data_IF_003511430244
#
_entry.id   IF_003511430244
#
_cell.length_a   1.000
_cell.length_b   1.000
_cell.length_c   1.000
_cell.angle_alpha   90.00
_cell.angle_beta   90.00
_cell.angle_gamma   90.00
#
_symmetry.space_group_name_H-M   'P 1'
#
loop_
_entity.id
_entity.type
_entity.pdbx_description
1 polymer ?
#
# COMPACT_ATOMS: atom_id res chain seq x y z
N UNK A 1 17.57 16.06 17.64
CA UNK A 1 18.44 15.15 16.67
C UNK A 1 18.51 16.07 15.42
N UNK A 2 19.54 16.34 14.66
CA UNK A 2 19.42 17.01 13.30
C UNK A 2 18.84 16.17 12.44
N UNK A 3 17.62 17.08 11.06
CA UNK A 3 17.09 16.01 9.96
C UNK A 3 18.13 16.02 9.50
N UNK A 4 18.27 14.39 8.80
CA UNK A 4 18.89 13.57 7.55
C UNK A 4 18.16 13.52 6.49
N UNK A 5 18.53 14.70 5.60
CA UNK A 5 17.73 15.04 4.49
C UNK A 5 17.88 13.61 3.61
N UNK A 6 18.98 12.91 3.30
CA UNK A 6 18.69 11.37 2.66
C UNK A 6 18.26 10.56 2.87
N UNK A 7 17.54 10.55 4.08
CA UNK A 7 16.50 9.65 4.62
C UNK A 7 15.34 9.91 3.93
N UNK A 8 14.91 11.22 3.74
CA UNK A 8 13.33 11.40 2.88
C UNK A 8 13.46 10.57 1.37
N UNK A 9 14.50 11.00 0.87
CA UNK A 9 14.64 10.42 -0.56
C UNK A 9 14.97 8.59 -0.46
N UNK A 10 15.36 8.49 0.26
CA UNK A 10 15.50 7.10 0.36
C UNK A 10 14.34 6.36 0.79
N UNK A 11 13.16 7.44 1.95
CA UNK A 11 11.86 6.76 1.66
C UNK A 11 11.08 6.27 0.57
N UNK A 12 10.81 7.90 -0.06
CA UNK A 12 10.17 7.83 -1.24
C UNK A 12 10.92 6.55 -2.42
N UNK A 13 11.64 6.09 -2.46
CA UNK A 13 12.27 5.17 -3.33
C UNK A 13 11.63 3.84 -2.63
N UNK A 14 11.64 3.63 -1.18
CA UNK A 14 11.46 2.79 -0.40
C UNK A 14 9.79 2.35 -0.85
N UNK A 15 8.63 3.57 -0.60
CA UNK A 15 7.72 3.61 -1.22
C UNK A 15 7.43 3.39 -2.63
N UNK A 16 7.94 3.88 -3.59
CA UNK A 16 7.77 3.13 -4.78
C UNK A 16 7.82 1.42 -4.90
N UNK A 17 8.94 1.09 -4.43
CA UNK A 17 9.34 -0.73 -4.41
C UNK A 17 8.31 -1.09 -3.65
N UNK A 18 7.68 -0.23 -2.41
CA UNK A 18 6.35 -1.24 -1.94
C UNK A 18 5.28 -1.43 -2.39
N UNK A 19 4.97 -0.34 -3.38
CA UNK A 19 4.20 -0.49 -3.83
C UNK A 19 4.14 -1.48 -5.57
N UNK A 20 5.34 -1.51 -6.16
CA UNK A 20 6.02 -2.34 -7.11
C UNK A 20 5.68 -3.97 -6.93
N UNK A 21 6.49 -4.22 -5.21
CA UNK A 21 6.02 -5.67 -4.52
C UNK A 21 4.70 -5.85 -4.13
N UNK A 22 4.33 -5.11 -3.89
CA UNK A 22 2.61 -5.43 -3.26
C UNK A 22 1.47 -5.46 -4.62
N UNK A 23 1.73 -5.15 -5.80
CA UNK A 23 1.19 -4.71 -6.93
C UNK A 23 1.71 -6.48 -7.50
N UNK A 24 2.58 -7.08 -7.34
CA UNK A 24 3.27 -7.99 -7.58
C UNK A 24 2.39 -9.09 -7.17
N UNK A 25 2.56 -9.03 -5.75
CA UNK A 25 2.18 -9.93 -4.73
C UNK A 25 1.00 -10.07 -4.91
N UNK A 26 0.03 -9.16 -5.17
CA UNK A 26 -1.69 -9.54 -5.49
C UNK A 26 -1.79 -9.68 -6.44
N UNK A 27 -1.15 -10.19 -7.67
CA UNK A 27 -1.18 -10.75 -8.88
C UNK A 27 -2.14 -12.18 -8.68
N UNK A 28 -3.64 -12.03 -9.28
CA UNK A 28 -4.51 -13.14 -9.19
C UNK A 28 -5.01 -14.14 -7.60
N UNK A 29 -4.44 -12.63 -6.55
CA UNK A 29 -4.89 -12.87 -5.43
C UNK A 29 -6.23 -11.67 -4.64
N UNK A 30 -6.70 -12.63 -4.26
CA UNK A 30 -7.84 -11.17 -3.32
C UNK A 30 -7.33 -10.53 -2.20
N UNK A 31 -6.54 -11.49 -1.36
CA UNK A 31 -5.33 -10.72 -0.59
C UNK A 31 -4.36 -11.70 -0.11
N UNK A 32 -3.61 -10.26 0.62
CA UNK A 32 -2.05 -9.97 0.81
C UNK A 32 -1.33 -11.70 1.11
N UNK A 33 -1.42 -12.11 2.19
CA UNK A 33 -1.33 -13.29 2.86
C UNK A 33 -2.12 -14.50 2.44
N UNK A 34 -3.29 -14.66 2.52
CA UNK A 34 -3.73 -15.93 2.61
C UNK A 34 -5.28 -15.77 1.33
N UNK A 35 -6.00 -16.85 1.41
CA UNK A 35 -7.27 -16.80 0.83
C UNK A 35 -8.80 -16.04 1.45
N UNK A 36 -8.19 -15.25 2.61
CA UNK A 36 -9.00 -14.57 3.66
C UNK A 36 -8.20 -12.71 3.94
N UNK A 37 -8.82 -11.72 4.39
CA UNK A 37 -8.55 -10.69 5.04
C UNK A 37 -8.11 -11.50 5.96
N UNK A 38 -6.77 -10.33 6.11
CA UNK A 38 -5.51 -10.77 7.42
C UNK A 38 -5.29 -9.35 7.82
N UNK A 39 -4.12 -9.63 9.00
CA UNK A 39 -3.61 -8.70 9.52
C UNK A 39 -2.66 -7.76 8.15
N UNK A 40 -2.05 -8.39 7.17
CA UNK A 40 -1.65 -7.74 6.16
C UNK A 40 -2.23 -6.98 5.27
N UNK A 41 -3.17 -7.39 5.24
CA UNK A 41 -4.03 -6.32 3.95
C UNK A 41 -4.39 -5.17 5.24
N UNK A 42 -5.01 -5.28 6.12
CA UNK A 42 -4.72 -3.97 7.33
C UNK A 42 -3.91 -2.80 7.69
N UNK A 43 -2.91 -3.84 7.69
CA UNK A 43 -1.19 -3.07 7.86
C UNK A 43 -1.03 -2.11 6.59
N UNK A 44 -0.96 -3.26 5.16
CA UNK A 44 -0.87 -2.53 4.18
C UNK A 44 -1.84 -1.42 3.42
N UNK A 45 -3.13 -1.79 3.70
CA UNK A 45 -4.21 -0.31 3.97
C UNK A 45 -3.81 0.82 4.67
N UNK A 46 -3.42 0.72 5.84
CA UNK A 46 -2.85 1.63 6.75
C UNK A 46 -1.55 2.36 6.11
N UNK A 47 -0.55 1.48 5.31
CA UNK A 47 0.26 2.01 5.02
C UNK A 47 0.46 2.79 3.79
N UNK A 48 -0.61 2.66 2.81
CA UNK A 48 -0.55 2.98 1.64
C UNK A 48 -1.69 4.36 2.02
N UNK A 49 -2.68 4.68 2.93
CA UNK A 49 -3.39 6.08 3.11
C UNK A 49 -2.44 6.92 4.07
N UNK A 50 -1.11 6.20 4.80
CA UNK A 50 -0.15 6.88 4.78
C UNK A 50 0.82 7.90 3.84
N UNK A 51 1.36 7.09 2.97
CA UNK A 51 1.65 7.41 1.71
C UNK A 51 1.08 8.42 1.01
N UNK A 52 -0.15 8.42 1.04
CA UNK A 52 -0.73 9.69 0.43
C UNK A 52 -1.08 10.78 1.05
N UNK A 53 -0.60 11.05 2.35
CA UNK A 53 -0.32 12.02 3.03
C UNK A 53 0.88 13.09 2.82
N UNK A 54 1.93 12.24 1.82
CA UNK A 54 3.12 12.48 1.27
C UNK A 54 3.20 12.76 -0.12
N UNK A 55 1.61 12.51 -0.46
CA UNK A 55 1.46 12.56 -2.06
C UNK A 55 1.94 11.59 -3.12
N UNK A 56 2.55 10.49 -1.98
CA UNK A 56 3.08 9.26 -2.92
C UNK A 56 1.69 7.95 -3.01
N UNK A 57 1.69 7.93 -4.16
CA UNK A 57 0.29 6.88 -4.62
C UNK A 57 0.17 5.57 -5.71
N UNK A 58 -0.13 4.86 -5.51
CA UNK A 58 -0.52 3.83 -6.30
C UNK A 58 -0.63 4.16 -7.82
N UNK A 59 0.27 3.79 -9.03
CA UNK A 59 -0.28 4.55 -10.42
C UNK A 59 -1.26 3.73 -10.81
N UNK A 60 -1.66 4.15 -12.17
CA UNK A 60 -2.06 3.28 -12.92
C UNK A 60 -1.39 1.94 -13.39
N UNK A 61 -0.34 1.34 -13.30
CA UNK A 61 0.13 0.89 -13.95
C UNK A 61 0.09 -0.37 -12.52
N UNK A 62 -0.28 0.06 -11.41
CA UNK A 62 -0.63 -1.00 -10.55
C UNK A 62 -1.92 -1.77 -9.95
N UNK A 63 -2.26 -2.03 -11.52
CA UNK A 63 -3.23 -2.70 -11.70
C UNK A 63 -3.92 -3.79 -10.22
N UNK A 64 -3.56 -4.42 -10.30
CA UNK A 64 -3.92 -5.37 -8.69
C UNK A 64 -3.85 -5.38 -7.27
N UNK A 65 -2.85 -4.04 -7.08
CA UNK A 65 -2.88 -3.37 -6.35
C UNK A 65 -3.51 -1.86 -5.96
N UNK A 66 -4.15 -1.61 -7.06
CA UNK A 66 -5.19 -0.91 -7.35
C UNK A 66 -6.70 -1.25 -7.00
N UNK A 67 -7.08 -2.51 -7.61
CA UNK A 67 -8.03 -3.54 -7.54
C UNK A 67 -8.47 -3.53 -6.19
N UNK A 68 -7.13 -4.41 -5.40
CA UNK A 68 -7.38 -4.74 -3.88
C UNK A 68 -7.30 -3.95 -3.06
N UNK A 69 -6.59 -2.33 -3.46
CA UNK A 69 -6.98 -1.25 -2.14
C UNK A 69 -8.73 -0.88 -2.54
N UNK A 70 -9.25 -0.64 -3.48
CA UNK A 70 -10.74 -0.44 -3.84
C UNK A 70 -11.76 -1.83 -3.29
N UNK A 71 -11.30 -2.63 -2.73
CA UNK A 71 -12.03 -3.38 -2.36
C UNK A 71 -11.40 -3.26 -0.92
N UNK A 72 -10.88 -3.81 -0.30
CA UNK A 72 -10.19 -3.40 1.07
C UNK A 72 -10.72 -2.22 1.76
N UNK A 73 -10.79 -1.03 0.83
CA UNK A 73 -11.19 0.36 1.70
C UNK A 73 -12.45 0.46 1.23
N UNK A 74 -13.36 -0.36 0.76
CA UNK A 74 -14.98 -0.09 0.61
C UNK A 74 -15.17 -0.66 1.88
N UNK A 75 -14.81 -2.10 2.03
CA UNK A 75 -15.03 -2.69 4.27
C UNK A 75 -15.99 -1.73 4.69
N UNK A 76 -16.64 -2.12 5.47
CA UNK A 76 -17.42 -1.06 6.93
C UNK A 76 -16.14 -0.74 7.87
N UNK A 77 -15.41 -1.80 8.12
CA UNK A 77 -14.46 -1.34 8.99
C UNK A 77 -13.68 -0.40 8.80
N UNK A 78 -13.26 -0.35 7.57
CA UNK A 78 -12.29 0.87 7.27
C UNK A 78 -13.22 2.45 6.61
N UNK A 79 -14.02 2.58 7.00
CA UNK A 79 -14.93 3.70 7.07
C UNK A 79 -15.27 4.77 7.90
N UNK A 80 -14.17 4.16 9.16
CA UNK A 80 -14.80 4.93 10.49
C UNK A 80 -14.09 6.47 10.84
#
# INVERSE_FOLDING_TARGET
LPQIPELAARGSQRLTHFFDMLNERLQGRDYIAIDSFSLADITALVCIDFAKWVKHEPKPEHTDLLRWYATVSARPSAKA
#
